data_IF_911226534057
#
_entry.id   IF_911226534057
#
_cell.length_a   1.000
_cell.length_b   1.000
_cell.length_c   1.000
_cell.angle_alpha   90.00
_cell.angle_beta   90.00
_cell.angle_gamma   90.00
#
_symmetry.space_group_name_H-M   'P 1'
#
loop_
_entity.id
_entity.type
_entity.pdbx_description
1 polymer ?
#
# COMPACT_ATOMS: atom_id res chain seq x y z
N UNK A 1 -11.94 -0.81 -5.96
CA UNK A 1 -11.04 0.37 -5.69
C UNK A 1 -10.41 1.46 -6.88
N UNK A 2 -9.69 0.65 -7.74
CA UNK A 2 -8.70 1.06 -8.85
C UNK A 2 -9.70 2.20 -9.76
N UNK A 3 -11.27 1.64 -10.05
CA UNK A 3 -11.86 2.71 -10.45
C UNK A 3 -12.13 4.24 -10.04
N UNK A 4 -11.68 4.00 -8.95
CA UNK A 4 -12.60 5.14 -7.81
C UNK A 4 -11.22 5.88 -7.63
N UNK A 5 -10.09 5.44 -7.28
CA UNK A 5 -8.85 6.31 -7.39
C UNK A 5 -8.52 6.43 -8.54
N UNK A 6 -8.62 6.49 -9.43
CA UNK A 6 -8.22 6.58 -10.70
C UNK A 6 -7.81 8.07 -10.88
N UNK A 7 -9.20 8.88 -10.96
CA UNK A 7 -9.04 10.17 -11.03
C UNK A 7 -8.46 11.05 -10.53
N UNK A 8 -7.89 11.06 -9.32
CA UNK A 8 -6.83 11.35 -8.24
C UNK A 8 -5.31 10.89 -8.74
N UNK A 9 -5.18 9.52 -9.12
CA UNK A 9 -4.23 9.03 -9.55
C UNK A 9 -3.56 9.94 -10.71
N UNK A 10 -4.52 10.02 -12.10
CA UNK A 10 -4.65 10.93 -12.63
C UNK A 10 -3.64 12.43 -12.39
N UNK A 11 -4.45 13.06 -11.45
CA UNK A 11 -3.93 14.48 -10.92
C UNK A 11 -2.94 14.31 -10.32
N UNK A 12 -2.48 13.63 -9.64
CA UNK A 12 -1.40 13.02 -8.20
C UNK A 12 -0.20 12.93 -9.88
N UNK A 13 -0.27 11.81 -10.60
CA UNK A 13 0.92 12.05 -11.53
C UNK A 13 1.06 13.10 -12.64
N UNK A 14 0.04 13.99 -13.25
CA UNK A 14 0.52 15.17 -13.71
C UNK A 14 0.85 15.92 -12.43
N UNK A 15 0.48 16.25 -11.05
CA UNK A 15 1.38 17.12 -10.29
C UNK A 15 2.90 16.86 -9.91
N UNK A 16 3.32 15.54 -10.06
CA UNK A 16 4.31 14.92 -9.57
C UNK A 16 5.48 15.23 -11.04
N UNK A 17 4.68 15.04 -12.69
CA UNK A 17 5.68 15.35 -13.63
C UNK A 17 5.51 16.89 -14.04
N UNK A 18 4.73 17.49 -14.42
CA UNK A 18 4.96 18.82 -14.82
C UNK A 18 4.46 19.39 -13.53
N UNK A 19 4.22 19.09 -12.78
CA UNK A 19 3.77 20.03 -11.51
C UNK A 19 2.26 20.73 -11.80
N UNK A 20 1.53 21.52 -11.10
CA UNK A 20 0.18 21.86 -11.41
C UNK A 20 0.63 23.42 -10.83
N UNK A 21 0.02 24.53 -12.12
CA UNK A 21 0.45 25.88 -12.20
C UNK A 21 -0.77 26.72 -11.69
N UNK A 22 -0.54 27.38 -10.52
CA UNK A 22 -1.60 28.16 -9.65
C UNK A 22 -0.89 29.31 -10.03
N UNK A 23 -2.45 30.60 -10.63
CA UNK A 23 -1.84 32.08 -10.58
C UNK A 23 -1.31 32.73 -9.70
N UNK A 24 -1.84 32.36 -8.23
CA UNK A 24 -1.02 32.97 -7.19
C UNK A 24 -1.35 31.87 -6.26
N UNK A 25 -0.25 31.87 -5.43
CA UNK A 25 -0.20 31.57 -3.98
C UNK A 25 -0.29 32.12 -3.04
N UNK A 26 -0.65 32.11 -1.45
CA UNK A 26 -0.62 33.46 -0.65
C UNK A 26 0.59 34.10 -0.53
N UNK A 27 1.79 33.26 -0.49
CA UNK A 27 3.14 34.16 -0.29
C UNK A 27 3.81 34.58 -1.63
N UNK A 28 3.02 34.34 -2.78
CA UNK A 28 3.67 34.64 -3.89
C UNK A 28 2.28 34.87 -5.00
N UNK A 29 2.32 36.38 -5.55
CA UNK A 29 1.24 36.89 -6.11
C UNK A 29 1.14 36.64 -8.01
N UNK A 30 2.41 35.95 -7.87
CA UNK A 30 2.97 35.67 -9.23
C UNK A 30 2.35 34.45 -9.70
N UNK A 31 2.43 33.85 -11.01
CA UNK A 31 2.62 32.56 -11.30
C UNK A 31 3.48 31.87 -10.50
N UNK A 32 2.97 30.46 -9.77
CA UNK A 32 4.01 29.16 -9.42
C UNK A 32 3.46 28.23 -9.72
N UNK A 33 4.06 27.25 -10.09
CA UNK A 33 4.18 25.52 -10.12
C UNK A 33 4.80 24.77 -8.80
N UNK A 34 3.85 24.27 -8.15
CA UNK A 34 3.54 23.23 -7.20
C UNK A 34 3.83 21.77 -7.61
N UNK A 35 4.77 20.95 -6.80
CA UNK A 35 4.44 19.85 -7.22
C UNK A 35 4.02 18.91 -6.12
N UNK A 36 3.61 17.53 -5.76
CA UNK A 36 2.72 17.10 -4.79
C UNK A 36 3.02 15.59 -5.07
N UNK A 37 3.41 14.80 -3.72
CA UNK A 37 3.68 13.45 -3.55
C UNK A 37 2.92 13.60 -2.84
N UNK A 38 2.31 11.70 -2.87
CA UNK A 38 1.35 10.74 -1.56
C UNK A 38 2.93 10.49 -0.57
N UNK A 39 3.00 10.90 0.26
CA UNK A 39 4.14 10.44 1.17
C UNK A 39 4.00 9.01 2.03
N UNK A 40 2.26 9.25 2.59
CA UNK A 40 2.24 7.80 3.09
C UNK A 40 0.04 7.41 3.13
N UNK A 41 0.22 6.23 3.01
CA UNK A 41 -0.81 5.99 3.06
C UNK A 41 -1.36 5.13 4.90
N UNK A 42 -2.20 5.68 5.35
CA UNK A 42 -2.67 5.55 6.63
C UNK A 42 -4.09 5.44 6.54
N UNK A 43 -4.56 3.94 6.89
CA UNK A 43 -5.58 3.41 7.04
C UNK A 43 -5.80 2.03 7.90
N UNK A 44 -6.72 1.35 8.08
CA UNK A 44 -7.02 0.54 8.93
C UNK A 44 -6.06 -0.71 7.79
N UNK A 45 -6.05 -2.19 8.42
CA UNK A 45 -5.04 -2.96 7.88
C UNK A 45 -6.08 -3.68 6.36
N UNK A 46 -7.67 -3.64 7.01
CA UNK A 46 -8.61 -4.13 5.86
C UNK A 46 -8.38 -3.04 4.38
N UNK A 47 -8.13 -1.64 4.99
CA UNK A 47 -8.72 -0.87 3.46
C UNK A 47 -7.12 -0.67 3.16
N UNK A 48 -6.21 -0.97 3.41
CA UNK A 48 -4.93 -0.77 3.02
C UNK A 48 -4.23 -2.02 2.24
N UNK A 49 -4.54 -3.40 2.37
CA UNK A 49 -4.55 -4.55 1.53
C UNK A 49 -5.50 -3.81 0.84
N UNK A 50 -6.84 -3.24 0.19
CA UNK A 50 -7.70 -3.57 -0.75
C UNK A 50 -7.40 -1.96 -1.78
N UNK A 51 -6.36 -0.94 -1.14
CA UNK A 51 -5.90 0.33 -1.63
C UNK A 51 -4.55 -0.38 -2.37
N UNK A 52 -3.73 -0.95 -1.77
CA UNK A 52 -2.85 -1.54 -2.40
C UNK A 52 -2.80 -2.65 -3.23
N UNK A 53 -4.10 -3.58 -3.32
CA UNK A 53 -4.41 -4.71 -4.04
C UNK A 53 -3.41 -5.76 -3.29
N UNK A 54 -3.39 -6.04 -2.32
CA UNK A 54 -2.61 -7.12 -2.06
C UNK A 54 -3.40 -8.12 -1.25
N UNK A 55 -3.04 -9.35 -1.19
CA UNK A 55 -4.01 -10.27 -0.49
C UNK A 55 -4.35 -9.85 1.13
N UNK A 56 -5.52 -10.31 1.26
CA UNK A 56 -5.86 -9.74 2.52
C UNK A 56 -5.76 -10.60 3.62
N UNK A 57 -5.95 -10.18 5.08
CA UNK A 57 -5.54 -10.22 6.19
C UNK A 57 -5.62 -12.10 6.78
N UNK A 58 -6.23 -12.63 6.44
CA UNK A 58 -6.35 -14.02 6.55
C UNK A 58 -5.56 -14.98 5.30
N UNK A 59 -4.13 -14.04 4.70
CA UNK A 59 -4.05 -14.75 3.93
C UNK A 59 -2.47 -15.25 4.03
N UNK A 60 -1.75 -16.57 3.60
CA UNK A 60 -0.42 -16.17 3.64
C UNK A 60 0.63 -15.95 3.84
N UNK A 61 0.26 -14.34 3.11
CA UNK A 61 0.98 -13.29 2.79
C UNK A 61 0.11 -12.07 3.66
N UNK A 62 0.89 -12.58 4.87
CA UNK A 62 0.51 -11.53 5.96
C UNK A 62 1.00 -10.17 6.25
N UNK A 63 2.05 -9.77 5.67
CA UNK A 63 2.97 -9.10 5.94
C UNK A 63 3.24 -7.85 4.52
N UNK A 64 2.61 -6.72 4.54
CA UNK A 64 3.22 -5.91 3.21
C UNK A 64 5.00 -5.63 3.13
N UNK A 65 5.48 -5.73 4.20
CA UNK A 65 6.65 -4.56 4.41
C UNK A 65 7.76 -5.86 4.63
N UNK A 66 7.74 -7.31 4.90
CA UNK A 66 8.79 -8.12 5.05
C UNK A 66 8.25 -9.46 4.12
N UNK A 67 9.40 -10.41 3.87
CA UNK A 67 8.97 -11.22 3.21
C UNK A 67 8.42 -13.00 3.94
N UNK A 68 8.04 -12.45 5.37
CA UNK A 68 7.67 -13.46 6.06
C UNK A 68 6.13 -14.22 5.58
N UNK A 69 6.05 -15.52 4.91
CA UNK A 69 5.09 -15.93 4.20
C UNK A 69 4.46 -17.19 5.43
N UNK A 70 3.38 -17.54 5.38
CA UNK A 70 2.55 -18.72 5.70
C UNK A 70 2.03 -18.42 7.00
N UNK A 71 0.99 -18.78 7.73
CA UNK A 71 0.66 -18.68 9.08
C UNK A 71 1.13 -19.19 10.12
N UNK A 72 2.04 -20.03 10.33
CA UNK A 72 2.42 -20.71 11.16
C UNK A 72 3.87 -19.60 11.79
N UNK A 73 3.87 -18.68 10.78
CA UNK A 73 5.11 -17.80 11.21
C UNK A 73 4.56 -16.08 11.88
N UNK A 74 3.40 -16.51 12.30
CA UNK A 74 2.72 -15.66 12.74
C UNK A 74 3.43 -15.14 14.18
N UNK A 75 4.25 -16.15 15.21
CA UNK A 75 4.37 -15.77 16.29
C UNK A 75 5.98 -15.27 16.01
N UNK A 76 6.69 -15.87 15.30
CA UNK A 76 8.28 -15.02 15.19
C UNK A 76 8.44 -13.78 15.48
N UNK A 77 9.62 -13.78 16.37
CA UNK A 77 10.21 -12.75 16.40
C UNK A 77 11.39 -12.21 16.64
N UNK A 78 12.16 -12.91 15.68
CA UNK A 78 13.59 -12.79 15.45
C UNK A 78 13.35 -11.80 14.25
N UNK A 79 12.69 -10.63 14.01
CA UNK A 79 12.99 -9.26 13.08
C UNK A 79 14.11 -9.33 12.42
N UNK A 80 15.54 -9.24 13.20
CA UNK A 80 16.91 -9.23 12.55
C UNK A 80 17.23 -10.11 11.54
N UNK A 81 16.25 -11.31 11.01
CA UNK A 81 16.59 -12.41 9.85
C UNK A 81 15.29 -11.92 8.95
N UNK A 82 14.21 -11.10 9.37
CA UNK A 82 13.15 -10.73 8.41
C UNK A 82 14.05 -9.60 7.02
N UNK A 83 13.48 -10.48 5.97
CA UNK A 83 13.85 -9.86 4.96
C UNK A 83 12.55 -8.61 4.59
N UNK A 84 12.98 -7.55 4.19
CA UNK A 84 12.04 -6.38 3.35
C UNK A 84 11.74 -6.93 2.05
N UNK A 85 10.61 -6.74 1.50
CA UNK A 85 9.76 -6.85 0.19
C UNK A 85 10.69 -6.35 -0.68
N UNK A 86 11.02 -7.04 -1.72
CA UNK A 86 11.57 -5.66 -2.93
C UNK A 86 10.29 -5.34 -3.91
N UNK A 87 10.57 -4.19 -3.84
CA UNK A 87 9.40 -3.29 -4.46
C UNK A 87 9.75 -3.77 -5.49
N UNK A 88 10.73 -3.96 -6.90
CA UNK A 88 10.69 -3.82 -7.84
C UNK A 88 10.08 -5.18 -8.79
N UNK A 89 10.05 -6.29 -7.81
CA UNK A 89 9.65 -7.46 -7.44
C UNK A 89 7.80 -7.40 -7.38
N UNK A 90 7.60 -6.70 -6.98
CA UNK A 90 6.07 -6.30 -6.15
C UNK A 90 5.16 -5.89 -7.59
N UNK A 91 6.50 -4.86 -7.81
CA UNK A 91 5.75 -4.12 -9.31
C UNK A 91 5.30 -4.97 -10.70
N UNK A 92 6.40 -6.04 -10.86
CA UNK A 92 6.76 -6.66 -11.52
C UNK A 92 5.75 -7.77 -11.59
N UNK A 93 5.47 -8.27 -10.27
CA UNK A 93 4.28 -9.35 -10.26
C UNK A 93 2.80 -8.68 -10.35
N UNK A 94 2.47 -7.54 -10.15
CA UNK A 94 1.49 -6.37 -10.02
C UNK A 94 1.38 -6.15 -11.73
N UNK A 95 2.36 -5.76 -12.55
CA UNK A 95 1.99 -5.52 -14.26
C UNK A 95 2.12 -6.74 -14.41
N UNK A 96 2.34 -7.88 -14.48
CA UNK A 96 2.43 -9.54 -14.96
C UNK A 96 0.50 -9.94 -14.89
N UNK A 97 0.09 -9.61 -13.57
CA UNK A 97 -1.68 -9.69 -12.88
C UNK A 97 -1.96 -8.72 -13.80
N UNK A 98 -2.02 -7.48 -14.34
CA UNK A 98 -2.73 -6.19 -15.09
C UNK A 98 -2.69 -6.68 -16.21
N UNK A 99 -1.54 -7.62 -17.26
CA UNK A 99 -1.47 -7.61 -18.60
C UNK A 99 -1.21 -9.00 -18.67
N UNK A 100 -1.72 -10.05 -17.83
CA UNK A 100 -2.76 -11.63 -17.46
C UNK A 100 -3.87 -11.32 -18.87
N UNK A 101 -4.05 -11.97 -19.77
CA UNK A 101 -4.85 -12.24 -21.03
C UNK A 101 -6.46 -12.66 -20.03
N UNK A 102 -6.17 -13.71 -19.06
CA UNK A 102 -7.30 -14.99 -18.63
C UNK A 102 -7.65 -14.41 -16.83
N UNK A 103 -8.65 -14.53 -16.55
CA UNK A 103 -8.85 -15.11 -14.93
C UNK A 103 -8.15 -15.83 -14.33
N UNK A 104 -7.96 -16.93 -15.22
CA UNK A 104 -7.17 -17.72 -14.61
C UNK A 104 -6.02 -17.72 -14.08
N UNK A 105 -5.12 -17.03 -14.66
CA UNK A 105 -3.59 -16.68 -15.36
C UNK A 105 -3.85 -15.90 -13.78
N UNK A 106 -5.02 -14.39 -13.85
CA UNK A 106 -4.31 -13.54 -13.08
C UNK A 106 -4.69 -14.19 -12.01
N UNK A 107 -5.29 -15.18 -11.40
CA UNK A 107 -5.62 -16.09 -9.72
C UNK A 107 -4.48 -16.85 -9.84
N UNK A 108 -3.71 -17.29 -10.85
CA UNK A 108 -2.33 -18.35 -10.30
C UNK A 108 -1.66 -16.94 -10.07
N UNK A 109 -1.67 -16.37 -10.78
CA UNK A 109 -0.08 -15.03 -10.29
C UNK A 109 -0.84 -14.08 -8.84
N UNK A 110 -1.76 -14.31 -8.67
CA UNK A 110 -2.24 -13.41 -7.36
C UNK A 110 -2.18 -14.48 -5.88
N UNK A 111 -2.30 -15.77 -6.94
CA UNK A 111 -1.92 -17.07 -5.25
C UNK A 111 -0.63 -17.35 -5.36
N UNK A 112 0.37 -17.05 -6.29
CA UNK A 112 1.59 -17.09 -5.93
C UNK A 112 2.46 -15.91 -5.41
N UNK A 113 2.08 -15.13 -5.64
CA UNK A 113 2.86 -13.48 -5.04
C UNK A 113 2.14 -12.87 -3.96
N UNK A 114 0.60 -13.08 -3.98
CA UNK A 114 -0.32 -12.51 -2.79
C UNK A 114 -0.10 -10.66 -3.39
N UNK A 115 -0.06 -10.30 -4.87
CA UNK A 115 -0.41 -8.69 -5.11
C UNK A 115 -1.20 -8.55 -6.40
N UNK A 116 -2.10 -7.85 -6.69
CA UNK A 116 -2.35 -7.70 -7.91
C UNK A 116 -2.23 -6.29 -8.19
N UNK A 117 -2.75 -6.03 -9.41
CA UNK A 117 -2.22 -4.50 -10.24
C UNK A 117 -3.22 -3.56 -8.92
N UNK A 118 -1.95 -2.37 -8.16
CA UNK A 118 -3.43 -1.01 -7.84
C UNK A 118 -2.76 0.43 -8.97
N UNK A 119 -3.93 1.20 -9.11
CA UNK A 119 -3.32 2.54 -9.66
C UNK A 119 -2.53 3.10 -9.03
N UNK A 120 -2.07 2.82 -7.67
CA UNK A 120 -0.74 3.62 -7.27
C UNK A 120 0.38 3.19 -7.92
N UNK A 121 0.81 2.01 -8.47
CA UNK A 121 1.69 1.35 -9.33
C UNK A 121 1.97 2.60 -10.68
N UNK A 122 0.98 3.43 -10.42
CA UNK A 122 1.48 4.72 -12.06
C UNK A 122 2.30 5.72 -11.20
N UNK A 123 2.48 5.71 -9.76
CA UNK A 123 3.58 6.62 -9.07
C UNK A 123 5.02 6.31 -9.10
N UNK A 124 5.43 7.42 -9.98
CA UNK A 124 6.91 6.42 -9.96
C UNK A 124 7.75 6.06 -8.87
N UNK A 125 7.31 7.12 -7.43
CA UNK A 125 7.76 6.88 -6.51
C UNK A 125 7.31 5.72 -5.15
N UNK A 126 6.09 5.18 -6.10
CA UNK A 126 5.19 4.13 -4.83
C UNK A 126 6.04 3.47 -4.45
N UNK A 127 6.19 3.53 -3.19
CA UNK A 127 7.01 1.74 -2.47
C UNK A 127 5.91 1.32 -1.22
N UNK A 128 5.22 0.50 -1.60
CA UNK A 128 3.84 -0.04 -0.46
C UNK A 128 4.59 -0.83 0.73
N UNK A 129 6.23 -1.25 0.30
CA UNK A 129 6.88 -1.26 2.04
C UNK A 129 6.96 -0.73 2.51
N UNK A 130 7.44 0.74 2.34
CA UNK A 130 7.80 2.39 3.14
C UNK A 130 6.23 2.89 3.14
N UNK A 131 5.58 2.69 2.49
CA UNK A 131 4.48 3.86 2.03
C UNK A 131 3.09 3.28 2.93
N UNK A 132 3.14 2.39 3.13
CA UNK A 132 1.69 1.52 3.61
C UNK A 132 2.40 1.50 4.61
N UNK A 133 1.44 2.64 5.81
CA UNK A 133 2.01 2.09 7.55
C UNK A 133 0.87 1.60 8.26
N UNK A 134 0.79 1.51 9.64
CA UNK A 134 0.16 0.68 9.84
C UNK A 134 -0.25 1.91 10.80
N UNK A 135 -2.02 2.01 10.58
CA UNK A 135 -2.49 3.13 11.53
C UNK A 135 -2.40 3.16 12.96
N UNK A 136 -1.94 3.56 13.69
CA UNK A 136 -1.70 3.39 15.29
C UNK A 136 -2.67 3.50 16.03
N UNK A 137 -4.10 4.22 15.23
CA UNK A 137 -5.30 4.52 15.91
C UNK A 137 -5.99 2.69 15.96
N UNK A 138 -5.93 2.66 15.14
CA UNK A 138 -7.03 1.13 14.78
C UNK A 138 -5.82 -0.23 15.12
N UNK A 139 -4.21 0.21 15.25
CA UNK A 139 -3.94 -1.33 15.24
C UNK A 139 -3.64 -0.97 16.90
N UNK A 140 -3.07 -0.08 17.61
CA UNK A 140 -2.00 -0.14 18.78
C UNK A 140 -3.77 0.19 19.73
N UNK A 141 -4.48 1.67 19.64
CA UNK A 141 -5.34 1.67 20.65
C UNK A 141 -6.50 1.12 20.81
N UNK A 142 -7.52 0.86 19.53
CA UNK A 142 -8.56 -0.01 19.08
C UNK A 142 -8.29 -1.23 19.66
N UNK A 143 -7.07 -2.03 18.99
CA UNK A 143 -6.64 -3.22 18.58
C UNK A 143 -5.81 -3.97 19.87
N UNK A 144 -4.86 -3.74 19.90
CA UNK A 144 -3.75 -4.17 21.01
C UNK A 144 -4.15 -3.68 22.63
N UNK A 145 -4.19 -2.17 22.82
CA UNK A 145 -4.76 -1.91 24.35
C UNK A 145 -6.13 -1.96 24.44
N UNK A 146 -7.07 -1.87 23.55
CA UNK A 146 -8.62 -2.66 23.32
C UNK A 146 -8.44 -3.73 24.59
N UNK A 147 -8.01 -4.86 23.40
CA UNK A 147 -7.54 -5.87 23.94
C UNK A 147 -7.10 -6.50 25.43
N UNK A 148 -5.90 -5.94 25.54
CA UNK A 148 -5.10 -5.67 26.97
C UNK A 148 -5.83 -5.28 28.02
N UNK A 149 -6.38 -4.54 28.19
CA UNK A 149 -7.39 -3.79 29.15
C UNK A 149 -8.87 -4.60 29.17
N UNK A 150 -9.39 -4.88 28.46
CA UNK A 150 -10.92 -5.40 28.27
C UNK A 150 -10.54 -6.81 28.51
N UNK A 151 -9.85 -7.58 28.04
CA UNK A 151 -10.31 -8.87 27.75
C UNK A 151 -8.77 -9.69 28.55
N UNK A 152 -7.46 -9.21 28.79
CA UNK A 152 -6.39 -9.78 29.74
C UNK A 152 -6.83 -9.24 30.98
N UNK A 153 -6.63 -7.85 31.02
CA UNK A 153 -6.83 -6.84 33.01
C UNK A 153 -8.13 -7.31 33.37
N UNK A 154 -9.14 -6.59 32.71
CA UNK A 154 -10.58 -6.76 33.05
C UNK A 154 -10.44 -5.21 33.69
#
# INVERSE_FOLDING_TARGET
>A
LNHYIRPLMNDLVAAWDSGIRFSRTANHPGRRVTRSAIALVVCDLPASRHLAAFAGIGSHFFCTVCSCYHKTNYSRTDFNNWMARDKDKLRQYAEQWRDAHTSSARDRIFKEYGVRYSELWRLPYWDPTRQLVIDSMHCILEGLVQHHVRSLLG
#
